data_IF_439514327671
#
_entry.id   IF_439514327671
#
_cell.length_a   1.000
_cell.length_b   1.000
_cell.length_c   1.000
_cell.angle_alpha   90.00
_cell.angle_beta   90.00
_cell.angle_gamma   90.00
#
_symmetry.space_group_name_H-M   'P 1'
#
loop_
_entity.id
_entity.type
_entity.pdbx_description
1 polymer ?
2 non-polymer ?
3 non-polymer ?
4 water ?
#
# COMPACT_ATOMS: atom_id res chain seq x y z
N UNK A 14 -4.30 -9.43 16.89
CA UNK A 14 -3.71 -8.17 17.33
C UNK A 14 -3.69 -7.11 16.21
N UNK A 15 -4.44 -6.03 16.40
CA UNK A 15 -4.60 -5.01 15.38
C UNK A 15 -3.92 -3.71 15.81
N UNK A 16 -3.57 -2.90 14.82
CA UNK A 16 -2.91 -1.63 15.06
C UNK A 16 -3.64 -0.53 14.31
N UNK A 17 -3.56 0.68 14.84
CA UNK A 17 -4.18 1.84 14.20
C UNK A 17 -3.35 2.31 13.00
N UNK A 18 -4.04 2.70 11.93
CA UNK A 18 -3.38 3.16 10.72
C UNK A 18 -3.01 4.63 10.74
N UNK A 19 -3.56 5.41 11.66
CA UNK A 19 -3.31 6.84 11.71
C UNK A 19 -2.87 7.29 13.09
N UNK A 22 -2.47 13.22 14.60
CA UNK A 22 -2.66 14.46 13.84
C UNK A 22 -1.82 14.51 12.57
N UNK A 23 -0.51 14.29 12.64
CA UNK A 23 0.33 14.38 11.44
C UNK A 23 -0.01 13.30 10.42
N UNK A 24 0.37 13.52 9.18
CA UNK A 24 0.00 12.51 8.17
C UNK A 24 1.13 11.50 7.99
N UNK A 25 2.09 11.40 8.92
CA UNK A 25 3.20 10.50 8.70
C UNK A 25 2.74 9.04 8.79
N UNK A 26 3.39 8.15 8.05
CA UNK A 26 3.06 6.72 8.16
C UNK A 26 3.42 6.19 9.54
N UNK A 27 2.75 5.09 9.91
CA UNK A 27 2.96 4.50 11.23
C UNK A 27 4.15 3.55 11.23
N UNK A 28 4.59 3.11 10.05
CA UNK A 28 5.72 2.19 9.93
C UNK A 28 6.29 2.30 8.52
N UNK A 29 7.61 2.12 8.42
CA UNK A 29 8.27 2.04 7.12
C UNK A 29 9.15 0.78 7.13
N UNK A 30 9.17 0.06 6.01
CA UNK A 30 10.05 -1.08 5.81
C UNK A 30 10.87 -0.84 4.54
N UNK A 31 12.09 -1.35 4.51
CA UNK A 31 12.92 -1.25 3.32
C UNK A 31 13.31 -2.65 2.87
N UNK A 32 13.28 -2.89 1.56
CA UNK A 32 13.59 -4.20 0.99
C UNK A 32 14.73 -4.10 -0.01
N UNK A 33 15.55 -5.15 -0.06
CA UNK A 33 16.55 -5.34 -1.11
C UNK A 33 15.86 -5.94 -2.33
N UNK A 34 15.74 -5.15 -3.40
CA UNK A 34 14.97 -5.61 -4.55
C UNK A 34 15.64 -6.80 -5.23
N UNK A 35 16.95 -6.93 -5.11
CA UNK A 35 17.66 -8.06 -5.72
C UNK A 35 17.40 -9.37 -4.98
N UNK A 36 16.72 -9.34 -3.85
CA UNK A 36 16.44 -10.56 -3.10
C UNK A 36 14.95 -10.88 -3.03
N UNK A 37 14.12 -10.14 -3.74
CA UNK A 37 12.68 -10.39 -3.68
C UNK A 37 12.38 -11.63 -4.53
N UNK A 38 11.71 -12.59 -3.93
CA UNK A 38 11.12 -13.71 -4.67
C UNK A 38 9.61 -13.71 -4.58
N UNK A 39 9.08 -13.38 -3.41
CA UNK A 39 7.64 -13.26 -3.21
C UNK A 39 7.24 -11.82 -3.47
N UNK A 40 6.39 -11.61 -4.48
CA UNK A 40 5.98 -10.25 -4.82
C UNK A 40 4.49 -10.08 -4.56
N UNK A 41 4.06 -10.40 -3.34
CA UNK A 41 2.69 -10.18 -2.91
C UNK A 41 2.68 -9.76 -1.45
N UNK A 42 1.60 -9.10 -1.07
CA UNK A 42 1.36 -8.63 0.29
C UNK A 42 -0.11 -8.84 0.59
N UNK A 43 -0.42 -9.14 1.85
CA UNK A 43 -1.79 -9.39 2.26
C UNK A 43 -2.01 -8.81 3.64
N UNK A 44 -3.19 -8.26 3.86
CA UNK A 44 -3.50 -7.69 5.17
C UNK A 44 -5.02 -7.64 5.29
N UNK A 45 -5.48 -7.36 6.50
CA UNK A 45 -6.89 -7.08 6.73
C UNK A 45 -7.02 -5.66 7.27
N UNK A 46 -8.09 -4.98 6.85
CA UNK A 46 -8.31 -3.58 7.21
C UNK A 46 -9.78 -3.39 7.62
N UNK A 47 -9.98 -2.51 8.59
CA UNK A 47 -11.32 -2.19 9.09
C UNK A 47 -11.41 -0.68 9.28
N UNK A 48 -12.49 -0.08 8.77
CA UNK A 48 -12.60 1.37 8.89
C UNK A 48 -14.02 1.81 8.65
N UNK A 49 -14.39 2.95 9.26
CA UNK A 49 -15.60 3.68 8.92
C UNK A 49 -15.31 4.92 8.09
N UNK A 50 -14.07 5.16 7.77
CA UNK A 50 -13.48 6.32 7.10
C UNK A 50 -13.50 6.12 5.59
N UNK A 51 -14.03 7.07 4.81
CA UNK A 51 -14.11 6.87 3.35
C UNK A 51 -12.85 7.22 2.59
N UNK A 52 -11.86 7.85 3.21
CA UNK A 52 -10.74 8.39 2.44
C UNK A 52 -9.45 8.34 3.24
N UNK A 53 -8.39 7.86 2.59
CA UNK A 53 -7.08 7.93 3.21
C UNK A 53 -6.15 6.91 2.58
N UNK A 54 -4.89 6.96 3.03
CA UNK A 54 -3.84 6.07 2.55
C UNK A 54 -3.82 4.79 3.36
N UNK A 55 -3.80 3.65 2.67
CA UNK A 55 -3.52 2.39 3.34
C UNK A 55 -2.04 2.09 3.32
N UNK A 56 -1.41 2.11 2.16
CA UNK A 56 0.05 2.02 2.14
C UNK A 56 0.61 2.70 0.90
N UNK A 57 1.89 3.04 0.98
CA UNK A 57 2.64 3.69 -0.09
C UNK A 57 3.91 2.89 -0.30
N UNK A 58 4.44 2.89 -1.52
CA UNK A 58 5.74 2.28 -1.75
C UNK A 58 6.50 3.01 -2.84
N UNK A 59 7.82 2.92 -2.78
CA UNK A 59 8.63 3.57 -3.83
C UNK A 59 10.02 2.97 -3.92
N UNK A 60 10.68 3.33 -5.01
CA UNK A 60 12.14 3.19 -5.12
C UNK A 60 12.65 4.63 -5.25
N UNK A 61 11.77 5.58 -5.60
CA UNK A 61 12.19 6.97 -5.72
C UNK A 61 10.92 7.81 -5.64
N UNK A 62 10.76 8.65 -4.61
CA UNK A 62 9.48 9.37 -4.47
C UNK A 62 9.22 10.38 -5.57
N UNK A 63 10.22 10.66 -6.40
CA UNK A 63 10.00 11.60 -7.50
C UNK A 63 9.41 10.95 -8.74
N UNK A 64 9.77 9.70 -9.04
CA UNK A 64 9.32 9.12 -10.30
C UNK A 64 9.15 7.61 -10.31
N UNK A 65 9.04 6.97 -9.14
CA UNK A 65 8.85 5.51 -9.12
C UNK A 65 8.16 5.18 -7.79
N UNK A 66 6.84 5.35 -7.78
CA UNK A 66 6.08 5.24 -6.53
C UNK A 66 4.68 4.71 -6.80
N UNK A 67 4.02 4.32 -5.70
CA UNK A 67 2.74 3.63 -5.73
C UNK A 67 2.00 3.97 -4.45
N UNK A 68 0.68 4.13 -4.54
CA UNK A 68 -0.15 4.37 -3.37
C UNK A 68 -1.42 3.55 -3.48
N UNK A 69 -1.77 2.82 -2.42
CA UNK A 69 -3.10 2.22 -2.28
C UNK A 69 -3.85 2.93 -1.18
N UNK A 70 -5.06 3.41 -1.47
CA UNK A 70 -5.83 4.09 -0.46
C UNK A 70 -7.32 3.83 -0.65
N UNK A 71 -8.15 4.57 0.09
CA UNK A 71 -9.58 4.63 -0.16
C UNK A 71 -9.98 6.02 -0.63
N UNK A 72 -10.92 6.08 -1.57
CA UNK A 72 -11.59 7.33 -1.89
C UNK A 72 -13.05 6.98 -2.11
N UNK A 73 -13.93 7.74 -1.49
CA UNK A 73 -15.37 7.45 -1.47
C UNK A 73 -15.61 5.99 -1.07
N UNK A 74 -14.82 5.52 -0.10
CA UNK A 74 -14.97 4.20 0.47
C UNK A 74 -14.28 3.07 -0.29
N UNK A 75 -13.92 3.28 -1.54
CA UNK A 75 -13.44 2.22 -2.40
C UNK A 75 -11.94 2.30 -2.61
N UNK A 76 -11.30 1.16 -2.88
CA UNK A 76 -9.87 1.16 -3.20
C UNK A 76 -9.57 2.13 -4.34
N UNK A 77 -8.44 2.81 -4.22
CA UNK A 77 -7.87 3.63 -5.26
C UNK A 77 -6.38 3.33 -5.33
N UNK A 78 -5.85 3.17 -6.54
CA UNK A 78 -4.41 3.04 -6.74
C UNK A 78 -3.95 4.24 -7.55
N UNK A 79 -2.90 4.90 -7.08
CA UNK A 79 -2.15 5.85 -7.88
C UNK A 79 -0.74 5.29 -8.07
N UNK A 80 -0.22 5.40 -9.28
CA UNK A 80 1.03 4.76 -9.62
C UNK A 80 1.78 5.68 -10.58
N UNK A 81 3.08 5.81 -10.39
CA UNK A 81 3.89 6.60 -11.31
C UNK A 81 5.25 5.95 -11.43
N UNK A 82 5.54 5.35 -12.59
CA UNK A 82 6.84 4.78 -12.85
C UNK A 82 7.15 4.94 -14.33
N UNK A 83 8.23 4.29 -14.78
CA UNK A 83 8.71 4.48 -16.15
C UNK A 83 7.70 4.01 -17.18
N UNK A 84 6.88 3.02 -16.82
CA UNK A 84 5.97 2.42 -17.78
C UNK A 84 4.55 2.96 -17.69
N UNK A 85 4.12 3.45 -16.53
CA UNK A 85 2.71 3.81 -16.38
C UNK A 85 2.52 4.94 -15.39
N UNK A 86 1.47 5.72 -15.62
CA UNK A 86 1.05 6.78 -14.71
C UNK A 86 -0.47 6.76 -14.65
N UNK A 87 -0.99 6.41 -13.48
CA UNK A 87 -2.46 6.28 -13.45
C UNK A 87 -3.08 6.53 -12.07
N UNK A 88 -4.36 6.82 -12.13
CA UNK A 88 -5.21 6.98 -10.96
C UNK A 88 -6.46 6.15 -11.20
N UNK A 89 -6.64 5.07 -10.45
CA UNK A 89 -7.71 4.13 -10.77
C UNK A 89 -8.46 3.73 -9.50
N UNK A 90 -9.79 3.81 -9.54
CA UNK A 90 -10.65 3.26 -8.50
C UNK A 90 -11.27 1.94 -8.92
N UNK A 91 -11.48 1.04 -7.96
CA UNK A 91 -12.07 -0.28 -8.25
C UNK A 91 -12.51 -0.96 -6.95
N UNK A 92 -13.40 -1.92 -7.09
CA UNK A 92 -13.82 -2.74 -5.98
C UNK A 92 -14.98 -2.15 -5.19
N UNK A 93 -15.42 -2.89 -4.17
CA UNK A 93 -16.55 -2.45 -3.35
C UNK A 93 -16.12 -1.43 -2.32
N UNK A 94 -17.11 -0.75 -1.73
CA UNK A 94 -16.81 0.08 -0.58
C UNK A 94 -16.31 -0.80 0.56
N UNK A 95 -15.30 -0.31 1.26
CA UNK A 95 -14.73 -1.02 2.40
C UNK A 95 -14.96 -0.30 3.72
N UNK A 96 -15.64 0.85 3.70
CA UNK A 96 -15.81 1.64 4.93
C UNK A 96 -17.11 1.31 5.66
N UNK A 97 -17.36 0.01 5.86
CA UNK A 97 -18.54 -0.47 6.55
C UNK A 97 -18.26 -1.03 7.94
N UNK A 98 -17.04 -0.85 8.44
CA UNK A 98 -16.72 -1.31 9.79
C UNK A 98 -16.53 -2.81 9.93
N UNK A 99 -16.50 -3.54 8.82
CA UNK A 99 -16.19 -4.97 8.83
C UNK A 99 -14.74 -5.17 8.45
N UNK A 100 -14.14 -6.24 8.94
CA UNK A 100 -12.80 -6.59 8.49
C UNK A 100 -12.85 -7.06 7.04
N UNK A 101 -11.93 -6.57 6.22
CA UNK A 101 -11.80 -6.97 4.82
C UNK A 101 -10.39 -7.44 4.53
N UNK A 102 -10.25 -8.57 3.85
CA UNK A 102 -8.95 -9.00 3.37
C UNK A 102 -8.62 -8.28 2.07
N UNK A 103 -7.39 -7.78 1.98
CA UNK A 103 -6.87 -7.14 0.78
C UNK A 103 -5.56 -7.84 0.45
N UNK A 104 -5.41 -8.24 -0.80
CA UNK A 104 -4.14 -8.81 -1.24
C UNK A 104 -3.68 -8.08 -2.50
N UNK A 105 -2.42 -7.68 -2.52
CA UNK A 105 -1.81 -7.04 -3.69
C UNK A 105 -0.78 -7.99 -4.24
N UNK A 106 -0.83 -8.26 -5.54
CA UNK A 106 0.07 -9.23 -6.15
C UNK A 106 0.68 -8.65 -7.40
N UNK A 107 1.98 -8.81 -7.56
CA UNK A 107 2.65 -8.49 -8.81
C UNK A 107 2.86 -9.78 -9.57
N UNK A 108 2.30 -9.86 -10.77
CA UNK A 108 2.35 -11.07 -11.59
C UNK A 108 2.73 -10.67 -13.01
N UNK A 109 3.91 -11.09 -13.45
CA UNK A 109 4.36 -10.67 -14.76
C UNK A 109 4.52 -9.16 -14.76
N UNK A 110 3.93 -8.51 -15.77
CA UNK A 110 3.99 -7.06 -15.85
C UNK A 110 2.76 -6.39 -15.23
N UNK A 111 1.94 -7.13 -14.48
CA UNK A 111 0.71 -6.59 -13.95
C UNK A 111 0.75 -6.47 -12.43
N UNK A 112 -0.10 -5.60 -11.90
CA UNK A 112 -0.39 -5.52 -10.48
C UNK A 112 -1.87 -5.87 -10.29
N UNK A 113 -2.14 -6.82 -9.39
CA UNK A 113 -3.47 -7.36 -9.14
C UNK A 113 -3.93 -6.93 -7.76
N UNK A 114 -5.22 -6.62 -7.62
CA UNK A 114 -5.81 -6.31 -6.33
C UNK A 114 -6.96 -7.28 -6.06
N UNK A 115 -6.88 -7.97 -4.92
CA UNK A 115 -7.94 -8.88 -4.49
C UNK A 115 -8.55 -8.34 -3.20
N UNK A 116 -9.86 -8.29 -3.15
CA UNK A 116 -10.57 -7.85 -1.95
C UNK A 116 -11.51 -8.96 -1.53
N UNK A 117 -11.37 -9.42 -0.28
CA UNK A 117 -12.17 -10.52 0.24
C UNK A 117 -12.14 -11.73 -0.69
N UNK A 118 -10.96 -12.03 -1.23
CA UNK A 118 -10.78 -13.20 -2.06
C UNK A 118 -11.31 -13.10 -3.47
N UNK A 119 -11.72 -11.90 -3.91
CA UNK A 119 -12.18 -11.66 -5.28
C UNK A 119 -11.21 -10.70 -5.96
N UNK A 120 -10.73 -11.06 -7.15
CA UNK A 120 -9.94 -10.12 -7.91
C UNK A 120 -10.85 -8.97 -8.35
N UNK A 121 -10.50 -7.74 -7.98
CA UNK A 121 -11.31 -6.59 -8.36
C UNK A 121 -10.63 -5.68 -9.36
N UNK A 122 -9.32 -5.81 -9.59
CA UNK A 122 -8.58 -4.89 -10.44
C UNK A 122 -7.29 -5.55 -10.89
N UNK A 123 -6.98 -5.40 -12.18
CA UNK A 123 -5.70 -5.87 -12.74
C UNK A 123 -5.13 -4.77 -13.62
N UNK A 124 -4.05 -4.14 -13.14
CA UNK A 124 -3.36 -3.12 -13.93
C UNK A 124 -2.30 -3.82 -14.75
N UNK A 125 -2.52 -3.90 -16.06
CA UNK A 125 -1.63 -4.67 -16.92
C UNK A 125 -0.58 -3.76 -17.54
N UNK A 126 0.59 -4.35 -17.83
CA UNK A 126 1.67 -3.64 -18.52
C UNK A 126 2.12 -2.40 -17.75
N UNK A 127 2.27 -2.53 -16.44
CA UNK A 127 2.67 -1.41 -15.59
C UNK A 127 4.03 -1.59 -14.94
N UNK A 128 4.66 -2.75 -15.06
CA UNK A 128 5.97 -2.87 -14.42
C UNK A 128 6.82 -3.87 -15.17
N UNK A 129 8.12 -3.56 -15.26
CA UNK A 129 9.10 -4.53 -15.65
C UNK A 129 9.55 -5.31 -14.43
N UNK A 130 10.52 -6.20 -14.61
CA UNK A 130 10.97 -7.04 -13.47
C UNK A 130 11.43 -6.17 -12.31
N UNK A 131 10.94 -6.50 -11.11
CA UNK A 131 11.42 -5.82 -9.91
C UNK A 131 12.93 -5.95 -9.78
N UNK A 132 13.44 -7.19 -9.86
CA UNK A 132 14.87 -7.45 -9.81
C UNK A 132 15.64 -6.47 -10.69
N UNK A 133 15.26 -6.39 -11.96
CA UNK A 133 15.97 -5.54 -12.92
C UNK A 133 15.44 -4.11 -12.88
N UNK A 136 17.43 1.34 -9.28
CA UNK A 136 17.79 1.51 -7.87
C UNK A 136 17.20 0.39 -7.06
N UNK A 137 18.05 -0.47 -6.48
CA UNK A 137 17.55 -1.76 -5.97
C UNK A 137 17.04 -1.72 -4.54
N UNK A 138 16.44 -0.62 -4.09
CA UNK A 138 15.95 -0.48 -2.73
C UNK A 138 14.50 -0.01 -2.80
N UNK A 139 13.58 -0.77 -2.21
CA UNK A 139 12.17 -0.40 -2.22
C UNK A 139 11.70 -0.14 -0.79
N UNK A 140 10.93 0.93 -0.61
CA UNK A 140 10.33 1.27 0.68
C UNK A 140 8.84 0.99 0.65
N UNK A 141 8.32 0.51 1.76
CA UNK A 141 6.87 0.39 1.96
C UNK A 141 6.51 1.14 3.25
N UNK A 142 5.58 2.08 3.14
CA UNK A 142 5.10 2.86 4.29
C UNK A 142 3.65 2.52 4.54
N UNK A 143 3.29 2.28 5.80
CA UNK A 143 1.91 1.95 6.18
C UNK A 143 1.22 3.18 6.73
N UNK A 144 0.01 3.44 6.24
CA UNK A 144 -0.83 4.50 6.76
C UNK A 144 -0.40 5.92 6.43
N UNK A 145 0.47 6.10 5.45
CA UNK A 145 0.90 7.44 5.09
C UNK A 145 1.81 7.39 3.88
N UNK A 146 2.09 8.59 3.35
CA UNK A 146 2.99 8.73 2.22
C UNK A 146 4.39 9.09 2.69
N UNK A 147 5.38 8.86 1.83
CA UNK A 147 6.73 9.38 2.03
C UNK A 147 6.98 10.61 1.18
N UNK A 148 5.94 11.35 0.84
CA UNK A 148 6.06 12.70 0.32
C UNK A 148 4.80 13.47 0.65
N UNK A 149 4.79 14.79 0.43
CA UNK A 149 3.58 15.56 0.76
C UNK A 149 2.40 15.15 -0.11
N UNK A 150 1.20 15.20 0.48
CA UNK A 150 0.02 14.78 -0.26
C UNK A 150 -0.15 15.53 -1.57
N UNK A 151 0.41 16.73 -1.69
CA UNK A 151 0.25 17.50 -2.92
C UNK A 151 1.07 16.91 -4.08
N UNK A 152 1.98 15.97 -3.81
CA UNK A 152 2.74 15.27 -4.82
C UNK A 152 1.94 14.17 -5.52
N UNK A 153 0.79 13.81 -4.97
CA UNK A 153 -0.04 12.79 -5.58
C UNK A 153 -0.56 13.28 -6.92
N UNK A 154 -0.88 12.33 -7.81
CA UNK A 154 -1.53 12.69 -9.06
C UNK A 154 -2.88 13.34 -8.78
N UNK A 155 -3.61 12.79 -7.83
CA UNK A 155 -4.91 13.33 -7.40
C UNK A 155 -4.88 13.41 -5.89
N UNK A 156 -4.77 14.59 -5.30
CA UNK A 156 -4.63 14.66 -3.84
C UNK A 156 -5.80 13.99 -3.11
N UNK A 157 -5.48 13.37 -1.98
CA UNK A 157 -6.47 13.01 -0.98
C UNK A 157 -5.90 13.33 0.39
N UNK A 158 -6.79 13.30 1.37
CA UNK A 158 -6.37 13.52 2.78
C UNK A 158 -5.87 12.18 3.25
N UNK A 159 -4.56 12.04 3.55
CA UNK A 159 -3.96 10.75 3.83
C UNK A 159 -4.34 10.00 5.09
N UNK A 160 -4.78 10.70 6.12
CA UNK A 160 -5.05 10.02 7.39
C UNK A 160 -6.25 9.10 7.23
N UNK A 161 -6.03 7.80 7.36
CA UNK A 161 -7.11 6.82 7.33
C UNK A 161 -7.35 6.34 8.75
N UNK A 162 -8.51 6.68 9.30
CA UNK A 162 -8.85 6.28 10.67
C UNK A 162 -9.38 4.85 10.62
N UNK A 163 -8.45 3.91 10.54
CA UNK A 163 -8.79 2.51 10.45
C UNK A 163 -7.77 1.68 11.20
N UNK A 164 -7.96 0.36 11.12
CA UNK A 164 -7.14 -0.58 11.84
C UNK A 164 -6.64 -1.65 10.88
N UNK A 165 -5.48 -2.20 11.19
CA UNK A 165 -4.76 -3.11 10.31
C UNK A 165 -4.33 -4.33 11.11
N UNK A 166 -4.51 -5.52 10.54
CA UNK A 166 -4.09 -6.75 11.22
C UNK A 166 -3.72 -7.80 10.18
N UNK A 167 -3.12 -8.88 10.66
CA UNK A 167 -2.77 -10.04 9.84
C UNK A 167 -2.05 -9.61 8.57
N UNK A 168 -1.09 -8.69 8.72
CA UNK A 168 -0.45 -8.08 7.57
C UNK A 168 0.94 -8.69 7.35
N UNK A 169 1.20 -9.03 6.09
CA UNK A 169 2.50 -9.58 5.65
C UNK A 169 2.93 -8.84 4.38
N UNK A 170 4.15 -8.33 4.38
CA UNK A 170 4.60 -7.47 3.29
C UNK A 170 5.75 -8.13 2.55
N UNK A 171 5.50 -8.50 1.28
CA UNK A 171 6.51 -9.03 0.36
C UNK A 171 7.29 -10.14 1.06
N UNK A 172 8.62 -10.09 1.07
CA UNK A 172 9.50 -11.20 1.43
C UNK A 172 10.32 -10.79 2.63
N UNK A 173 10.07 -11.42 3.78
CA UNK A 173 10.91 -11.11 4.94
C UNK A 173 12.38 -11.40 4.67
N UNK A 174 12.69 -12.31 3.74
CA UNK A 174 14.08 -12.55 3.38
C UNK A 174 14.72 -11.33 2.74
N UNK A 175 13.95 -10.51 2.05
CA UNK A 175 14.48 -9.35 1.36
C UNK A 175 14.47 -8.08 2.22
N UNK A 176 13.93 -8.14 3.42
CA UNK A 176 13.76 -6.93 4.23
C UNK A 176 15.09 -6.54 4.86
N UNK A 177 15.49 -5.28 4.64
CA UNK A 177 16.70 -4.72 5.21
C UNK A 177 16.45 -4.06 6.56
N UNK A 178 15.35 -3.32 6.67
CA UNK A 178 15.08 -2.59 7.89
C UNK A 178 13.58 -2.43 8.06
N UNK A 179 13.17 -2.22 9.31
CA UNK A 179 11.78 -1.95 9.64
C UNK A 179 11.76 -0.99 10.82
N UNK A 180 10.89 -0.01 10.73
CA UNK A 180 10.79 1.06 11.75
C UNK A 180 10.47 0.55 13.15
N UNK A 181 10.82 1.38 14.13
CA UNK A 181 10.59 1.11 15.56
C UNK A 181 9.10 0.88 15.81
N UNK A 182 8.71 -0.31 16.28
CA UNK A 182 7.32 -0.62 16.58
C UNK A 182 6.89 0.12 17.83
N UNK A 183 7.79 0.88 18.43
CA UNK A 183 7.51 1.58 19.69
C UNK A 183 6.31 2.48 19.41
N UNK A 184 6.19 2.90 18.16
CA UNK A 184 5.16 3.86 17.79
C UNK A 184 3.79 3.23 17.57
N UNK A 185 3.71 1.92 17.34
CA UNK A 185 2.43 1.30 17.02
C UNK A 185 1.46 1.45 18.18
N UNK A 186 0.19 1.65 17.85
CA UNK A 186 -0.89 1.82 18.82
C UNK A 186 -1.96 0.78 18.56
N UNK A 187 -2.22 -0.07 19.57
CA UNK A 187 -3.19 -1.14 19.42
C UNK A 187 -4.61 -0.61 19.28
N UNK A 188 -5.44 -1.33 18.53
CA UNK A 188 -6.84 -0.95 18.38
C UNK A 188 -7.73 -1.59 19.44
X LIG B 1 -9.62 10.07 6.40
X LIG C 1 6.45 -0.19 -6.67
X LIG C 1 6.24 -0.42 -8.17
X LIG C 1 5.24 -0.68 -5.85
X LIG C 1 5.16 -2.21 -6.10
X LIG C 1 4.08 -2.86 -5.21
X LIG C 1 6.09 -1.94 -8.46
X LIG C 1 7.55 0.23 -8.70
X LIG C 1 4.94 -2.53 -7.62
X LIG C 1 6.82 1.31 -6.58
X LIG C 1 5.53 -0.38 -4.42
X LIG C 1 7.61 1.55 -7.90
X LIG C 1 4.27 -2.42 -3.88
X LIG C 1 5.01 0.32 -8.70
X LIG C 1 4.55 -1.09 -3.53
X LIG C 1 4.27 -4.38 -5.34
X LIG C 1 2.65 -2.57 -5.65
X LIG C 1 8.76 -0.60 -8.35
X LIG C 1 4.06 -3.30 -2.82
X LIG C 1 3.71 -5.07 -4.27
X LIG C 1 3.66 -4.54 -3.05
X LIG C 1 3.22 -6.31 -4.24
X LIG C 1 9.69 -1.24 -8.12
X LIG C 1 2.82 -6.59 -2.99
X LIG C 1 7.56 0.47 -10.12
X LIG C 1 3.11 -5.42 -2.19
X LIG C 1 7.29 -0.74 -6.26
X LIG C 1 4.30 -0.21 -6.13
X LIG C 1 6.12 -2.64 -5.81
X LIG C 1 7.03 -2.45 -8.21
X LIG C 1 5.87 -2.08 -9.52
X LIG C 1 4.90 -3.61 -7.75
X LIG C 1 3.99 -2.10 -7.94
X LIG C 1 5.94 1.94 -6.53
X LIG C 1 7.45 1.50 -5.71
X LIG C 1 5.46 0.69 -4.26
X LIG C 1 6.55 -0.72 -4.19
X LIG C 1 8.65 1.80 -7.67
X LIG C 1 7.16 2.37 -8.46
X LIG C 1 5.16 1.40 -8.58
X LIG C 1 4.13 0.01 -8.14
X LIG C 1 4.88 0.09 -9.75
X LIG C 1 3.61 -0.53 -3.54
X LIG C 1 4.95 -1.09 -2.51
X LIG C 1 5.34 -4.59 -5.38
X LIG C 1 3.80 -4.71 -6.27
X LIG C 1 2.49 -1.49 -5.66
X LIG C 1 1.95 -3.03 -4.94
X LIG C 1 2.48 -2.98 -6.65
X LIG C 1 4.24 -2.96 -1.80
X LIG C 1 3.15 -6.99 -5.09
X LIG C 1 10.57 -1.83 -7.91
X LIG C 1 6.78 1.04 -10.37
#
# INVERSE_FOLDING_TARGET
LRPVLPTQSAHDPPAVHLSNGPGQEPIAVMTFDLTKITKTSSSFEVRTWDPEGVIFYGDTNPKDDWFMLGLRDGRPEIQLHNHWAQLTVGAGPRLDDGRWHQVEVKMEGDSVLLEVDGEEVLRLRQVSGPLTSKRHPIMRIALGGLLFPASNLRLPLVPALDGCLRRDSWLDKQAKISASAPTSLRSCDVESNPGIFLPPGTQAE
CA CA
QA1 CAD CAE CAF CAG CAH CAI CAJ CAK CAL CAM CAN CAO CAP CAQ CAR CAS CAT CAU CAV CAW CAX CAY NAC OAA OAB HAD HAF HAG HAI HAJ HAL HAK HAN HAM HAO HAP HAR HAQ HAS HAT HAU HAV HAW HAX HAY HA1 HAZ HA0 HA2 HA3 HA4 HAA
#
